data_IF_594350266605
#
_entry.id   IF_594350266605
#
_cell.length_a   1.000
_cell.length_b   1.000
_cell.length_c   1.000
_cell.angle_alpha   90.00
_cell.angle_beta   90.00
_cell.angle_gamma   90.00
#
_symmetry.space_group_name_H-M   'P 1'
#
loop_
_entity.id
_entity.type
_entity.pdbx_description
1 polymer ?
#
# COMPACT_ATOMS: atom_id res chain seq x y z
N UNK A 1 -5.94 21.15 -2.01
CA UNK A 1 -6.02 19.74 -1.85
C UNK A 1 -4.59 19.48 -1.53
N UNK A 2 -4.45 20.39 0.45
CA UNK A 2 -3.44 19.97 0.28
C UNK A 2 -3.34 18.30 1.52
N UNK A 3 -4.76 17.88 1.72
CA UNK A 3 -4.88 16.33 3.19
C UNK A 3 -4.42 15.13 1.50
N UNK A 4 -4.47 14.86 0.59
CA UNK A 4 -4.21 13.68 -0.29
C UNK A 4 -2.72 13.85 0.00
N UNK A 5 -1.47 14.72 -0.04
CA UNK A 5 -0.23 15.14 -0.20
C UNK A 5 0.08 14.15 0.60
N UNK A 6 -0.24 14.99 1.98
CA UNK A 6 0.30 14.20 3.02
C UNK A 6 0.17 12.93 3.91
N UNK A 7 -0.80 12.47 3.44
CA UNK A 7 -1.17 10.57 3.05
C UNK A 7 -0.33 10.35 2.42
N UNK A 8 0.16 10.80 0.75
CA UNK A 8 0.71 10.37 0.10
C UNK A 8 2.29 9.98 0.75
N UNK A 9 2.77 11.69 1.12
CA UNK A 9 4.32 11.95 1.72
C UNK A 9 4.60 10.52 2.68
N UNK A 10 3.61 10.38 3.41
CA UNK A 10 3.92 9.39 4.53
C UNK A 10 3.79 8.31 4.10
N UNK A 11 3.13 7.55 3.34
CA UNK A 11 3.12 5.95 2.54
C UNK A 11 4.40 6.04 1.64
N UNK A 12 5.12 7.26 0.92
CA UNK A 12 5.96 7.30 0.16
C UNK A 12 7.46 7.20 1.32
N UNK A 13 7.70 8.14 2.47
CA UNK A 13 8.56 7.78 3.68
C UNK A 13 8.35 6.72 3.84
N UNK A 14 7.31 6.24 4.30
CA UNK A 14 7.57 4.62 4.94
C UNK A 14 7.88 3.77 3.81
N UNK A 15 7.37 4.03 2.68
CA UNK A 15 7.86 2.83 1.67
C UNK A 15 9.69 3.10 0.97
N UNK A 16 10.11 4.38 1.15
CA UNK A 16 11.79 4.80 1.42
C UNK A 16 12.33 4.33 2.17
N UNK A 17 11.61 4.22 3.55
CA UNK A 17 12.69 3.53 4.25
C UNK A 17 12.70 1.98 4.98
N UNK A 18 11.83 1.51 3.48
CA UNK A 18 11.62 -0.21 3.85
C UNK A 18 12.26 -0.15 2.64
N UNK A 19 12.56 0.30 1.34
CA UNK A 19 13.47 0.06 0.41
C UNK A 19 14.62 0.32 1.33
N UNK A 20 15.56 -0.52 1.37
CA UNK A 20 16.82 -0.49 1.58
C UNK A 20 17.96 0.54 0.65
N UNK A 21 18.57 0.68 0.86
CA UNK A 21 19.52 1.50 -0.61
C UNK A 21 20.10 0.79 -1.42
N UNK A 22 19.41 0.53 -2.49
CA UNK A 22 19.91 -0.43 -3.63
C UNK A 22 21.05 -0.69 -3.87
N UNK A 23 21.58 -2.20 -2.61
CA UNK A 23 22.72 -2.96 -2.75
C UNK A 23 23.49 -2.53 -3.77
N UNK A 24 24.29 -1.47 -4.43
CA UNK A 24 25.27 -1.58 -5.74
C UNK A 24 26.37 -3.07 -5.04
N UNK A 25 26.00 -3.89 -4.27
CA UNK A 25 27.61 -4.94 -3.96
C UNK A 25 27.01 -6.31 -4.33
N UNK A 26 27.56 -6.80 -5.00
CA UNK A 26 27.53 -7.89 -5.62
C UNK A 26 26.95 -8.62 -4.17
N UNK A 27 25.57 -9.25 -4.37
CA UNK A 27 25.41 -10.02 -2.65
C UNK A 27 25.35 -11.57 -3.36
N UNK A 28 25.95 -12.28 -1.99
CA UNK A 28 25.66 -13.61 -2.16
C UNK A 28 24.11 -14.29 -2.33
N UNK A 29 24.23 -15.24 -3.35
CA UNK A 29 22.84 -15.83 -3.65
C UNK A 29 22.03 -16.43 -2.21
N UNK A 30 22.35 -16.62 -1.40
CA UNK A 30 21.72 -16.84 -0.02
C UNK A 30 21.11 -16.01 0.94
N UNK A 31 21.81 -14.55 0.53
CA UNK A 31 21.34 -13.13 1.29
C UNK A 31 20.09 -13.05 0.23
N UNK A 32 20.22 -13.29 -0.57
CA UNK A 32 19.60 -12.72 -1.62
C UNK A 32 18.24 -13.58 -2.07
N UNK A 33 18.36 -15.10 -1.77
CA UNK A 33 16.58 -15.86 -1.71
C UNK A 33 16.47 -15.56 -0.13
N UNK A 34 17.27 -15.05 0.79
CA UNK A 34 16.41 -14.43 2.11
C UNK A 34 15.92 -13.75 2.02
N UNK A 35 16.33 -12.24 1.46
CA UNK A 35 15.69 -11.51 1.00
C UNK A 35 13.93 -11.25 0.28
N UNK A 36 14.35 -11.94 -0.98
CA UNK A 36 12.92 -12.84 -1.89
C UNK A 36 12.34 -13.74 -0.43
N UNK A 37 12.38 -14.37 0.34
CA UNK A 37 11.53 -15.19 0.71
C UNK A 37 11.04 -13.84 1.96
N UNK A 38 11.86 -13.01 2.52
CA UNK A 38 11.32 -12.02 3.39
C UNK A 38 9.86 -11.41 2.98
N UNK A 39 10.41 -10.54 1.63
CA UNK A 39 9.37 -10.09 1.25
C UNK A 39 8.30 -10.93 0.66
N UNK A 40 8.56 -11.86 0.05
CA UNK A 40 7.20 -12.49 0.01
C UNK A 40 6.37 -13.15 1.20
N UNK A 41 6.81 -13.41 2.50
CA UNK A 41 6.42 -13.61 3.45
C UNK A 41 5.53 -12.06 4.27
N UNK A 42 5.87 -10.99 3.40
CA UNK A 42 5.43 -9.72 4.20
C UNK A 42 4.54 -9.64 3.42
N UNK A 43 4.35 -9.65 2.05
CA UNK A 43 3.84 -9.65 1.15
C UNK A 43 2.24 -10.44 0.96
N UNK A 44 2.63 -11.67 1.68
CA UNK A 44 1.31 -12.62 2.10
C UNK A 44 0.70 -12.33 3.21
N UNK A 45 1.41 -11.36 4.29
CA UNK A 45 0.83 -11.39 5.40
C UNK A 45 0.02 -10.10 5.24
N UNK A 46 0.16 -8.97 4.05
CA UNK A 46 -0.32 -8.07 4.17
C UNK A 46 -1.74 -8.72 3.58
N UNK A 47 -1.73 -9.74 2.78
CA UNK A 47 -3.03 -10.23 1.76
C UNK A 47 -4.03 -10.85 3.26
N UNK A 48 -3.18 -11.68 4.48
CA UNK A 48 -3.63 -12.20 5.44
C UNK A 48 -4.83 -10.75 6.06
N UNK A 49 -3.88 -9.76 6.64
CA UNK A 49 -4.84 -8.75 6.99
C UNK A 49 -5.76 -7.87 6.69
N UNK A 50 -5.71 -7.95 4.90
CA UNK A 50 -6.33 -7.36 4.08
C UNK A 50 -8.09 -8.30 4.15
N UNK A 51 -7.65 -9.74 4.37
CA UNK A 51 -8.96 -10.60 4.11
C UNK A 51 -9.87 -11.14 5.57
N UNK A 52 -8.98 -10.93 6.40
CA UNK A 52 -9.27 -10.76 7.86
C UNK A 52 -9.79 -9.30 8.33
N UNK A 53 -9.95 -7.85 7.08
CA UNK A 53 -10.46 -7.39 7.45
C UNK A 53 -9.35 -6.29 9.28
N UNK A 54 -7.89 -6.59 9.01
CA UNK A 54 -7.47 -5.80 10.27
C UNK A 54 -6.13 -5.18 9.84
N UNK A 55 -5.58 -4.61 10.64
CA UNK A 55 -4.84 -3.72 10.17
C UNK A 55 -3.28 -3.64 10.95
N UNK A 56 -2.48 -4.37 10.30
CA UNK A 56 -1.41 -5.00 11.07
C UNK A 56 -0.49 -3.40 12.07
N UNK A 57 -0.03 -3.72 12.91
CA UNK A 57 0.87 -3.01 13.55
C UNK A 57 1.53 -1.68 13.10
N UNK A 58 2.46 -2.17 11.94
CA UNK A 58 3.35 -1.02 11.40
C UNK A 58 2.27 -0.15 10.01
N UNK A 59 1.03 -0.77 9.77
CA UNK A 59 0.20 0.34 9.46
C UNK A 59 -0.35 0.94 10.18
N UNK A 60 -0.48 1.00 11.36
CA UNK A 60 -1.06 1.88 12.45
C UNK A 60 -0.17 2.67 12.91
N UNK A 61 1.51 2.71 12.92
CA UNK A 61 2.12 3.20 12.56
C UNK A 61 2.52 4.25 11.57
N UNK A 62 2.14 3.73 10.65
CA UNK A 62 2.60 4.83 10.01
C UNK A 62 1.77 6.17 10.16
N UNK A 63 0.33 6.19 10.35
CA UNK A 63 -0.30 7.10 10.51
C UNK A 63 -0.31 7.88 12.03
N UNK A 64 0.67 7.47 12.72
CA UNK A 64 1.18 7.69 14.30
C UNK A 64 -0.09 7.66 14.92
N UNK A 65 -0.42 8.77 15.50
CA UNK A 65 -1.46 8.44 16.55
C UNK A 65 -3.13 8.37 16.38
N UNK A 66 -3.10 8.35 15.16
CA UNK A 66 -4.33 8.33 14.34
C UNK A 66 -4.78 6.89 13.99
N UNK A 67 -6.02 6.68 13.89
CA UNK A 67 -6.35 5.34 13.79
C UNK A 67 -7.07 5.46 12.60
N UNK A 68 -6.49 4.70 11.20
CA UNK A 68 -7.13 4.77 9.93
C UNK A 68 -8.90 4.10 10.16
N UNK A 69 -9.45 4.73 9.09
CA UNK A 69 -10.43 3.85 8.70
C UNK A 69 -9.98 2.41 8.01
N UNK A 70 -11.12 1.38 8.38
CA UNK A 70 -10.30 0.03 7.90
C UNK A 70 -10.65 0.19 6.19
N UNK A 71 -11.28 0.74 5.24
CA UNK A 71 -11.03 0.89 4.12
C UNK A 71 -9.89 1.83 3.72
N UNK A 72 -9.15 2.64 4.08
CA UNK A 72 -8.22 3.51 3.94
C UNK A 72 -6.98 2.51 4.54
N UNK A 73 -6.91 1.71 5.44
CA UNK A 73 -6.06 0.87 6.28
C UNK A 73 -5.92 -0.34 4.94
N UNK A 74 -6.75 -1.07 4.80
CA UNK A 74 -6.91 -1.70 3.60
C UNK A 74 -6.09 -1.26 2.41
N UNK A 75 -6.50 0.00 2.12
CA UNK A 75 -5.52 0.80 0.96
C UNK A 75 -4.46 0.29 0.99
N UNK A 76 -3.93 0.97 2.04
CA UNK A 76 -2.53 0.96 2.25
C UNK A 76 -1.84 -0.54 2.57
N UNK A 77 -2.69 -1.36 3.03
CA UNK A 77 -2.04 -2.32 2.85
C UNK A 77 -1.72 -3.48 1.40
N UNK A 78 -2.99 -2.82 0.66
CA UNK A 78 -3.12 -3.34 -1.07
C UNK A 78 -1.46 -2.66 -1.27
N UNK A 79 -1.05 -1.11 -1.10
CA UNK A 79 -0.01 -0.67 -1.74
C UNK A 79 1.47 -1.39 -1.43
N UNK A 80 1.77 -1.48 0.21
CA UNK A 80 2.37 -2.12 0.68
C UNK A 80 2.37 -3.84 0.38
N UNK A 81 1.63 -4.57 -0.33
CA UNK A 81 1.65 -5.51 -0.38
C UNK A 81 2.22 -5.52 -1.56
N UNK A 82 2.03 -4.22 -2.74
CA UNK A 82 2.35 -4.48 -3.98
C UNK A 82 3.85 -3.86 -4.36
N UNK A 83 4.46 -3.40 -2.85
CA UNK A 83 5.92 -3.06 -3.24
C UNK A 83 6.50 -4.23 -2.64
N UNK A 84 6.33 -5.04 -1.71
CA UNK A 84 6.73 -6.15 -1.36
C UNK A 84 7.02 -6.81 -2.74
N UNK A 85 5.90 -7.14 -2.92
CA UNK A 85 6.14 -7.85 -4.44
C UNK A 85 7.04 -7.44 -5.16
N UNK A 86 6.70 -5.96 -5.33
CA UNK A 86 7.77 -5.16 -6.55
C UNK A 86 9.25 -5.56 -6.30
N UNK A 87 9.96 -5.58 -4.99
CA UNK A 87 10.96 -6.01 -4.04
C UNK A 87 11.13 -7.50 -4.50
N UNK A 88 10.31 -8.34 -4.30
CA UNK A 88 10.83 -10.10 -4.53
C UNK A 88 11.06 -10.01 -5.78
N UNK A 89 10.28 -9.10 -7.02
CA UNK A 89 10.66 -9.18 -8.32
C UNK A 89 12.62 -8.71 -8.65
N UNK A 90 12.38 -7.49 -8.16
CA UNK A 90 13.81 -6.92 -8.05
C UNK A 90 14.68 -7.80 -7.54
N UNK A 91 14.80 -8.14 -6.48
CA UNK A 91 15.57 -9.66 -6.01
C UNK A 91 15.54 -10.85 -6.97
N UNK A 92 14.06 -11.09 -7.11
CA UNK A 92 14.43 -12.46 -8.48
C UNK A 92 15.24 -12.06 -9.72
N UNK A 93 15.24 -10.85 -10.43
CA UNK A 93 16.02 -10.08 -11.16
C UNK A 93 17.97 -9.98 -10.82
N UNK A 94 18.19 -9.55 -9.86
CA UNK A 94 19.43 -9.19 -9.04
C UNK A 94 19.79 -10.94 -9.02
N UNK A 95 18.88 -12.15 -8.71
CA UNK A 95 19.73 -13.52 -8.79
C UNK A 95 19.92 -14.17 -10.07
N UNK A 96 19.18 -13.24 -10.77
CA UNK A 96 18.93 -14.16 -12.07
C UNK A 96 19.98 -13.67 -13.41
N UNK A 97 20.25 -12.29 -13.18
CA UNK A 97 21.22 -11.44 -14.02
C UNK A 97 22.84 -12.19 -14.23
N UNK A 98 23.38 -12.36 -13.18
CA UNK A 98 24.59 -13.14 -12.82
C UNK A 98 25.11 -14.44 -13.85
N UNK A 99 23.46 -15.67 -13.86
CA UNK A 99 23.14 -16.59 -14.55
C UNK A 99 23.08 -16.09 -15.81
N UNK A 100 22.69 -15.00 -16.61
CA UNK A 100 22.42 -14.54 -17.67
C UNK A 100 24.58 -14.63 -18.49
N UNK A 101 25.19 -14.14 -17.33
CA UNK A 101 26.58 -14.07 -18.42
C UNK A 101 27.17 -15.57 -17.96
N UNK A 102 26.71 -16.18 -17.66
CA UNK A 102 27.34 -17.68 -17.61
C UNK A 102 27.34 -18.36 -18.76
N UNK A 103 28.15 -18.76 -19.68
CA UNK A 103 28.45 -18.62 -21.24
C UNK A 103 27.44 -20.57 -21.37
N UNK A 104 27.36 -21.21 -20.27
CA UNK A 104 26.80 -22.84 -20.49
C UNK A 104 25.30 -22.74 -19.78
N UNK A 105 24.19 -23.13 -20.93
CA UNK A 105 23.14 -22.89 -21.17
C UNK A 105 22.37 -23.65 -20.33
N UNK A 106 23.17 -25.16 -20.04
CA UNK A 106 22.50 -26.38 -19.09
C UNK A 106 22.76 -25.95 -17.95
N UNK A 107 23.87 -25.21 -17.58
CA UNK A 107 24.42 -24.90 -16.15
C UNK A 107 23.31 -24.04 -15.64
N UNK A 108 22.64 -23.19 -16.42
CA UNK A 108 21.86 -21.97 -16.10
C UNK A 108 19.83 -21.94 -15.66
N UNK A 109 20.03 -23.17 -16.11
CA UNK A 109 18.58 -24.13 -16.14
C UNK A 109 18.34 -24.71 -14.55
N UNK A 110 19.79 -25.47 -14.46
CA UNK A 110 19.79 -26.03 -12.62
C UNK A 110 19.85 -25.73 -12.22
N UNK A 111 20.69 -24.37 -11.85
CA UNK A 111 21.01 -23.35 -10.83
C UNK A 111 19.90 -22.53 -10.99
N UNK A 112 19.18 -22.28 -11.92
CA UNK A 112 18.12 -21.23 -11.46
C UNK A 112 16.91 -22.33 -11.19
N UNK A 113 16.69 -23.70 -10.98
CA UNK A 113 16.18 -24.41 -10.36
C UNK A 113 16.28 -25.09 -8.78
N UNK A 114 17.42 -24.44 -8.67
CA UNK A 114 18.24 -24.62 -7.27
C UNK A 114 17.59 -23.86 -6.48
N UNK A 115 18.12 -22.67 -7.14
CA UNK A 115 17.56 -21.23 -6.44
C UNK A 115 16.01 -21.16 -5.71
N UNK A 116 15.31 -21.41 -7.16
CA UNK A 116 13.97 -21.40 -7.24
C UNK A 116 13.22 -22.67 -6.14
N UNK A 117 13.46 -23.63 -6.12
CA UNK A 117 13.36 -24.61 -4.99
C UNK A 117 14.18 -24.11 -3.45
N UNK A 118 15.05 -23.36 -3.51
CA UNK A 118 15.62 -22.98 -2.46
C UNK A 118 14.21 -21.57 -1.75
N UNK A 119 14.23 -21.22 -3.02
CA UNK A 119 13.06 -20.01 -2.49
C UNK A 119 12.09 -20.54 -2.07
N UNK A 120 11.63 -21.31 -2.50
CA UNK A 120 9.98 -21.86 -2.09
C UNK A 120 10.24 -22.20 -0.58
N UNK A 121 11.10 -23.32 -0.41
CA UNK A 121 11.35 -23.70 0.87
C UNK A 121 11.61 -22.60 1.97
N UNK A 122 12.17 -22.02 1.80
CA UNK A 122 12.68 -21.25 2.75
C UNK A 122 11.50 -19.81 2.68
N UNK A 123 10.65 -19.48 2.07
CA UNK A 123 9.21 -18.84 2.45
C UNK A 123 8.53 -19.66 3.06
N UNK A 124 8.47 -20.65 2.53
CA UNK A 124 7.07 -21.37 3.30
C UNK A 124 7.66 -21.74 4.83
N UNK A 125 8.89 -22.23 5.37
CA UNK A 125 9.43 -22.31 6.16
C UNK A 125 9.85 -20.76 7.38
N UNK A 126 9.73 -19.87 6.25
CA UNK A 126 9.51 -18.12 7.15
C UNK A 126 7.91 -17.89 7.45
N UNK A 127 7.36 -18.61 6.66
CA UNK A 127 5.57 -18.43 6.29
C UNK A 127 5.02 -19.17 7.62
N UNK A 128 5.55 -20.46 8.12
CA UNK A 128 4.66 -20.82 8.93
C UNK A 128 5.04 -19.85 10.52
N UNK A 129 6.55 -19.91 10.51
CA UNK A 129 6.40 -19.26 11.71
C UNK A 129 5.18 -17.62 11.66
N UNK A 130 5.21 -16.83 10.96
CA UNK A 130 4.59 -15.70 10.52
C UNK A 130 2.89 -15.65 10.77
N UNK A 131 2.87 -16.97 10.01
CA UNK A 131 1.59 -17.40 9.84
C UNK A 131 0.92 -17.85 11.73
N UNK A 132 1.91 -18.33 12.16
CA UNK A 132 1.61 -18.73 13.69
C UNK A 132 1.45 -17.27 14.32
N UNK A 133 2.49 -16.52 14.01
CA UNK A 133 2.34 -15.35 14.80
C UNK A 133 1.37 -14.19 14.36
N UNK A 134 0.92 -14.45 13.30
CA UNK A 134 -0.49 -13.77 12.62
C UNK A 134 -1.78 -14.19 13.41
N UNK A 135 -1.93 -15.62 13.50
CA UNK A 135 -3.01 -16.06 13.68
C UNK A 135 -3.37 -15.97 15.72
N UNK A 136 -2.65 -15.85 16.04
CA UNK A 136 -2.00 -15.65 17.31
C UNK A 136 -2.37 -14.20 17.90
N UNK A 137 -2.08 -13.12 17.36
CA UNK A 137 -2.31 -11.67 17.22
C UNK A 137 -3.58 -11.64 17.06
N UNK A 138 -4.36 -11.99 16.20
CA UNK A 138 -5.94 -11.84 15.62
C UNK A 138 -6.98 -12.70 16.19
N UNK A 139 -6.76 -13.91 17.04
CA UNK A 139 -7.45 -15.13 17.34
C UNK A 139 -8.55 -14.27 18.34
N UNK A 140 -8.24 -13.08 19.05
CA UNK A 140 -8.79 -12.69 20.01
C UNK A 140 -9.84 -11.14 19.79
N UNK A 141 -10.45 -10.91 17.97
CA UNK A 141 -11.20 -10.22 18.03
C UNK A 141 -12.23 -10.10 19.17
N UNK A 142 -12.44 -9.44 20.14
CA UNK A 142 -14.01 -9.07 20.90
C UNK A 142 -14.66 -8.20 19.72
N UNK A 143 -16.15 -8.66 20.16
CA UNK A 143 -17.20 -8.09 19.34
C UNK A 143 -17.53 -7.22 19.75
N UNK A 144 -17.35 -6.00 18.69
CA UNK A 144 -16.73 -4.51 18.54
C UNK A 144 -17.91 -4.02 20.08
N UNK A 145 -17.27 -3.22 20.37
CA UNK A 145 -17.53 -2.19 21.22
C UNK A 145 -17.60 -1.12 20.15
N UNK A 146 -18.67 -0.98 20.12
CA UNK A 146 -19.66 0.75 19.39
C UNK A 146 -18.74 1.80 20.09
N UNK A 147 -17.89 2.56 18.94
CA UNK A 147 -17.24 3.22 19.05
C UNK A 147 -17.26 4.81 20.26
N UNK A 148 -16.85 4.39 21.29
CA UNK A 148 -16.55 5.50 22.16
C UNK A 148 -15.48 6.63 21.91
N UNK A 149 -16.05 7.67 21.19
CA UNK A 149 -14.71 8.62 21.21
C UNK A 149 -14.20 9.17 22.10
N UNK A 150 -12.95 8.70 22.14
CA UNK A 150 -11.70 9.49 23.60
C UNK A 150 -11.70 10.63 22.83
N UNK A 151 -11.81 11.32 23.35
CA UNK A 151 -11.25 13.21 23.17
C UNK A 151 -9.79 13.10 23.82
N UNK A 152 -8.73 13.49 23.09
CA UNK A 152 -7.56 13.54 24.29
C UNK A 152 -7.35 14.86 24.10
N UNK A 153 -7.58 15.53 25.33
CA UNK A 153 -7.59 16.74 26.25
C UNK A 153 -9.24 17.29 26.21
N UNK A 154 -9.23 18.48 27.09
CA UNK A 154 -10.48 18.79 27.02
C UNK A 154 -11.06 20.13 26.53
N UNK A 155 -10.93 19.83 25.42
CA UNK A 155 -11.47 20.74 24.23
C UNK A 155 -12.93 20.67 24.07
N UNK A 156 -13.66 21.91 25.05
CA UNK A 156 -15.08 21.90 24.34
C UNK A 156 -15.20 22.13 23.10
N UNK A 157 -15.86 21.07 22.33
CA UNK A 157 -16.58 21.09 20.96
C UNK A 157 -17.40 21.64 21.44
N UNK A 158 -18.01 22.20 20.51
CA UNK A 158 -19.75 22.99 20.27
C UNK A 158 -20.62 21.71 19.46
N UNK A 159 -21.49 21.57 20.07
CA UNK A 159 -22.58 19.77 19.77
C UNK A 159 -22.71 19.99 18.72
N UNK A 160 -22.66 21.25 17.27
CA UNK A 160 -22.97 20.50 15.98
C UNK A 160 -21.37 19.58 15.67
N UNK A 161 -20.23 20.18 15.92
CA UNK A 161 -19.47 19.44 15.85
C UNK A 161 -18.62 18.23 16.44
N UNK A 162 -19.39 17.94 17.10
CA UNK A 162 -19.64 16.67 18.57
C UNK A 162 -20.58 15.86 17.80
N UNK A 163 -21.70 16.19 16.95
CA UNK A 163 -22.68 15.67 16.23
C UNK A 163 -21.85 15.06 14.82
N UNK A 164 -21.73 15.91 14.61
CA UNK A 164 -20.92 15.84 12.83
C UNK A 164 -19.72 14.41 13.03
N UNK A 165 -18.79 14.83 14.14
CA UNK A 165 -17.78 14.37 14.38
C UNK A 165 -18.31 12.21 14.79
N UNK A 166 -19.30 12.36 15.56
CA UNK A 166 -19.97 11.30 15.62
C UNK A 166 -20.92 10.47 14.36
N UNK A 167 -20.80 10.78 13.93
CA UNK A 167 -21.62 9.84 12.48
C UNK A 167 -20.09 9.38 11.95
N UNK A 168 -18.87 9.70 12.35
CA UNK A 168 -17.49 8.58 12.10
C UNK A 168 -16.98 9.27 10.55
N UNK A 169 -15.76 9.17 10.36
CA UNK A 169 -14.99 9.57 9.23
C UNK A 169 -15.65 9.46 7.81
N UNK A 170 -16.60 8.94 7.92
CA UNK A 170 -17.32 8.82 6.34
C UNK A 170 -17.59 10.03 5.85
N UNK A 171 -17.56 11.60 7.11
CA UNK A 171 -17.89 12.99 7.07
C UNK A 171 -17.06 13.33 6.05
N UNK A 172 -15.86 12.70 6.76
CA UNK A 172 -14.16 13.59 6.13
C UNK A 172 -13.94 13.12 5.18
N UNK A 173 -14.82 12.62 4.55
CA UNK A 173 -14.29 12.09 2.96
C UNK A 173 -15.30 13.47 2.40
N UNK A 174 -14.68 14.23 1.14
CA UNK A 174 -14.99 14.82 0.32
C UNK A 174 -16.05 14.25 -0.49
N UNK A 175 -17.82 15.25 -0.31
CA UNK A 175 -18.96 14.98 -0.81
C UNK A 175 -19.09 14.15 -1.96
N UNK A 176 -18.90 13.16 -3.10
CA UNK A 176 -19.14 13.02 -4.18
C UNK A 176 -19.47 14.05 -5.26
N UNK A 177 -18.77 14.27 -5.52
CA UNK A 177 -18.56 15.87 -6.90
C UNK A 177 -19.58 14.68 -7.87
N UNK A 178 -20.42 16.07 -8.34
CA UNK A 178 -20.68 15.17 -9.64
C UNK A 178 -19.84 15.39 -11.34
N UNK A 179 -20.40 14.92 -12.01
CA UNK A 179 -19.33 15.11 -13.00
C UNK A 179 -19.36 16.18 -13.67
N UNK A 180 -20.02 17.28 -13.43
CA UNK A 180 -20.23 18.64 -13.51
C UNK A 180 -19.27 19.39 -13.17
N UNK A 181 -19.87 19.12 -11.35
CA UNK A 181 -18.34 19.60 -10.73
C UNK A 181 -17.00 19.18 -10.39
N UNK A 182 -16.67 18.17 -11.47
CA UNK A 182 -15.41 17.89 -11.38
C UNK A 182 -14.46 18.53 -12.99
N UNK A 183 -15.56 18.11 -13.86
CA UNK A 183 -15.35 19.30 -14.64
C UNK A 183 -15.29 20.49 -14.54
N UNK A 184 -15.93 21.60 -13.27
CA UNK A 184 -15.72 23.01 -13.51
C UNK A 184 -14.00 22.58 -12.81
N UNK A 185 -13.97 21.81 -11.43
CA UNK A 185 -12.58 21.89 -11.16
C UNK A 185 -11.20 21.39 -12.07
N UNK A 186 -11.62 20.75 -12.93
CA UNK A 186 -10.60 20.76 -14.16
C UNK A 186 -9.67 21.60 -14.39
N UNK A 187 -11.34 22.60 -15.12
CA UNK A 187 -11.18 23.75 -15.39
C UNK A 187 -10.30 24.97 -14.52
N UNK A 188 -10.90 24.96 -13.81
CA UNK A 188 -10.30 25.84 -12.71
C UNK A 188 -8.79 25.74 -12.60
N UNK A 189 -8.56 23.95 -12.40
CA UNK A 189 -7.09 24.13 -12.38
C UNK A 189 -6.06 24.62 -13.36
N UNK A 190 -6.69 24.29 -14.45
CA UNK A 190 -6.39 24.46 -15.96
C UNK A 190 -5.92 26.00 -16.45
N UNK A 191 -6.82 26.90 -15.87
CA UNK A 191 -7.17 28.60 -15.53
C UNK A 191 -5.95 28.80 -14.54
N UNK A 192 -5.49 28.49 -13.74
CA UNK A 192 -4.03 28.79 -12.86
C UNK A 192 -2.71 27.90 -13.32
N UNK A 193 -3.05 27.01 -14.36
CA UNK A 193 -1.66 26.65 -14.69
C UNK A 193 -0.87 27.88 -15.72
N UNK A 194 -0.04 27.70 -15.87
CA UNK A 194 0.69 28.36 -16.94
C UNK A 194 0.33 27.89 -18.37
N UNK A 195 0.07 29.20 -19.53
CA UNK A 195 -0.31 28.89 -20.79
C UNK A 195 0.35 27.98 -21.52
N UNK A 196 1.63 27.05 -21.07
CA UNK A 196 2.03 26.30 -21.84
C UNK A 196 1.63 24.53 -21.43
N UNK A 197 1.17 24.77 -20.45
CA UNK A 197 0.83 23.46 -19.70
C UNK A 197 -1.18 23.36 -19.57
N UNK A 198 -1.94 24.89 -19.65
CA UNK A 198 -3.42 24.56 -19.85
C UNK A 198 -3.90 23.44 -20.60
N UNK A 199 -3.38 22.89 -21.93
CA UNK A 199 -4.23 22.05 -22.61
C UNK A 199 -3.98 20.48 -22.09
N UNK A 200 -2.59 20.33 -21.22
CA UNK A 200 -2.12 19.19 -21.00
C UNK A 200 -2.84 18.88 -19.45
N UNK A 201 -3.20 19.91 -18.50
CA UNK A 201 -4.08 19.35 -17.41
C UNK A 201 -5.28 19.98 -17.88
N UNK A 202 -6.13 20.29 -18.85
CA UNK A 202 -7.04 19.74 -19.44
C UNK A 202 -7.02 18.26 -19.81
N UNK A 203 -6.50 17.90 -20.45
CA UNK A 203 -6.74 16.74 -20.91
C UNK A 203 -6.51 15.47 -20.05
N UNK A 204 -5.41 15.76 -19.17
CA UNK A 204 -5.08 14.59 -17.79
C UNK A 204 -6.16 15.11 -17.03
N UNK A 205 -6.98 15.75 -17.63
CA UNK A 205 -8.15 16.01 -16.04
C UNK A 205 -9.38 15.61 -16.75
N UNK A 206 -9.57 15.58 -17.90
CA UNK A 206 -10.62 14.76 -18.55
C UNK A 206 -10.52 12.83 -18.71
N UNK A 207 -8.89 12.32 -18.77
CA UNK A 207 -9.02 11.23 -18.90
C UNK A 207 -8.79 10.64 -17.50
N UNK A 208 -8.83 11.12 -16.10
CA UNK A 208 -9.56 10.55 -14.70
C UNK A 208 -10.69 11.12 -14.45
N UNK A 209 -11.80 11.66 -15.62
CA UNK A 209 -12.97 11.89 -15.36
C UNK A 209 -13.79 10.58 -16.19
N UNK A 210 -13.18 10.11 -17.21
CA UNK A 210 -13.47 9.19 -18.19
C UNK A 210 -13.12 7.81 -17.06
N UNK A 211 -11.95 7.76 -16.83
CA UNK A 211 -11.13 6.46 -16.14
C UNK A 211 -12.60 6.02 -14.91
N UNK A 212 -13.08 7.24 -14.31
CA UNK A 212 -13.60 7.21 -12.84
C UNK A 212 -15.21 6.37 -13.72
N UNK A 213 -15.95 7.01 -14.81
CA UNK A 213 -16.99 6.34 -15.56
C UNK A 213 -17.05 4.84 -15.89
N UNK A 214 -16.10 4.75 -16.39
CA UNK A 214 -15.78 3.05 -16.83
C UNK A 214 -15.70 1.96 -15.30
N UNK A 215 -15.18 2.81 -14.28
CA UNK A 215 -15.44 2.17 -12.83
C UNK A 215 -16.84 1.86 -12.36
N UNK A 216 -17.57 3.24 -12.78
CA UNK A 216 -19.13 3.13 -12.49
C UNK A 216 -20.23 1.95 -13.25
N UNK A 217 -19.78 1.81 -14.03
CA UNK A 217 -20.14 0.54 -14.97
C UNK A 217 -20.10 -0.57 -14.65
N UNK A 218 -18.98 -1.18 -13.95
CA UNK A 218 -18.10 -2.38 -13.35
C UNK A 218 -18.85 -2.37 -12.07
N UNK A 219 -19.82 -2.03 -11.17
CA UNK A 219 -20.57 -1.51 -10.02
C UNK A 219 -22.00 -1.68 -9.75
N UNK A 220 -22.49 -1.55 -10.74
CA UNK A 220 -24.00 -1.85 -11.33
C UNK A 220 -24.36 -3.45 -11.55
#
# INVERSE_FOLDING_TARGET
>A
MPYQLAQSTAVLRYISSQAGSFLCVPLHPSVVITLIAIATCRARAFTFCIRSKQLPPEVKLVFGGFQPSIGHGTRVCKILRAEWLRQARMYRDALFLPLLHDQHVMHKKTRWREYTGRIDHVVDYLWQGELRRLRSQFSTTRRGSTGVVHTYGDVALPDFVMKTLGLGPKFAVEKRRTPTELLATVRQVANCAPPEDTDRCVSEGLDVLYGVSQLTVAYQ
#
